data_IF_828755963723
#
_entry.id   IF_828755963723
#
_cell.length_a   1.000
_cell.length_b   1.000
_cell.length_c   1.000
_cell.angle_alpha   90.00
_cell.angle_beta   90.00
_cell.angle_gamma   90.00
#
_symmetry.space_group_name_H-M   'P 1'
#
loop_
_entity.id
_entity.type
_entity.pdbx_description
1 polymer ?
#
# COMPACT_ATOMS: atom_id res chain seq x y z
N UNK A 1 -2.20 -21.98 17.91
CA UNK A 1 -2.08 -21.20 16.81
C UNK A 1 -1.30 -20.34 17.07
N UNK A 2 0.63 -20.72 16.80
CA UNK A 2 1.19 -20.07 17.37
C UNK A 2 1.09 -18.46 16.62
N UNK A 3 1.35 -17.43 17.09
CA UNK A 3 1.53 -16.07 16.83
C UNK A 3 3.01 -15.80 16.61
N UNK A 4 3.88 -16.58 15.88
CA UNK A 4 4.67 -16.00 15.46
C UNK A 4 5.28 -14.68 14.99
N UNK A 5 5.16 -13.78 15.88
CA UNK A 5 5.67 -12.20 15.63
C UNK A 5 7.27 -12.37 15.38
N UNK A 6 7.35 -12.56 14.07
CA UNK A 6 8.73 -12.88 13.92
C UNK A 6 9.30 -11.55 13.65
N UNK A 7 10.45 -10.82 14.36
CA UNK A 7 11.24 -9.59 14.12
C UNK A 7 11.54 -9.09 12.98
N UNK A 8 10.55 -8.70 12.67
CA UNK A 8 10.94 -7.96 11.24
C UNK A 8 11.23 -6.61 11.41
N UNK A 9 12.92 -6.80 11.32
CA UNK A 9 13.80 -5.20 11.43
C UNK A 9 12.70 -4.02 10.39
N UNK A 10 12.65 -3.01 11.62
CA UNK A 10 12.20 -1.96 10.12
C UNK A 10 13.43 -2.08 9.25
N UNK A 11 12.81 -1.73 8.17
CA UNK A 11 13.60 -1.33 7.05
C UNK A 11 14.10 -0.46 7.08
N UNK A 12 15.62 0.13 6.53
CA UNK A 12 16.55 1.10 6.58
C UNK A 12 15.16 1.75 5.67
N UNK A 13 15.23 3.11 5.45
CA UNK A 13 14.76 4.00 4.38
C UNK A 13 15.43 5.42 4.58
N UNK A 14 15.56 5.74 3.15
CA UNK A 14 15.82 7.37 3.06
C UNK A 14 14.30 8.19 2.47
N UNK A 15 14.40 9.18 3.42
CA UNK A 15 12.89 10.17 3.15
C UNK A 15 12.96 10.89 2.18
N UNK A 16 11.63 10.21 1.02
CA UNK A 16 11.65 11.15 -0.48
C UNK A 16 12.38 12.26 -0.58
N UNK A 17 12.22 13.30 0.42
CA UNK A 17 12.70 15.12 0.53
C UNK A 17 14.24 15.06 0.50
N UNK A 18 15.17 13.73 1.45
CA UNK A 18 16.67 13.78 0.82
C UNK A 18 17.07 13.14 0.26
N UNK A 19 16.67 12.28 -0.76
CA UNK A 19 17.01 11.90 -2.04
C UNK A 19 17.17 12.90 -3.10
N UNK A 20 18.41 12.48 -3.27
CA UNK A 20 18.47 13.27 -4.91
C UNK A 20 17.70 13.66 -6.14
N UNK A 21 17.68 14.15 -6.74
CA UNK A 21 16.35 14.46 -7.79
C UNK A 21 15.98 13.12 -8.41
N UNK A 22 17.44 12.52 -9.26
CA UNK A 22 17.60 12.01 -10.18
C UNK A 22 18.01 10.56 -9.83
N UNK A 23 17.40 10.36 -8.04
CA UNK A 23 17.25 8.71 -7.23
C UNK A 23 16.36 8.54 -6.79
N UNK A 24 15.25 9.52 -7.14
CA UNK A 24 13.91 10.05 -6.43
C UNK A 24 12.93 8.70 -7.52
N UNK A 25 12.98 9.58 -8.90
CA UNK A 25 12.16 8.58 -9.88
C UNK A 25 12.97 7.20 -10.49
N UNK A 26 14.22 6.64 -10.13
CA UNK A 26 15.26 6.30 -10.78
C UNK A 26 14.62 4.58 -10.34
N UNK A 27 14.32 4.00 -11.36
CA UNK A 27 13.48 3.00 -11.31
C UNK A 27 11.88 2.27 -11.46
N UNK A 28 11.56 3.98 -11.75
CA UNK A 28 9.57 3.85 -12.00
C UNK A 28 9.70 4.68 -13.36
N UNK A 29 8.75 4.64 -13.50
CA UNK A 29 8.70 5.06 -15.38
C UNK A 29 7.50 6.35 -15.10
N UNK A 30 7.60 7.15 -14.43
CA UNK A 30 7.01 8.80 -14.37
C UNK A 30 7.67 9.47 -12.97
N UNK A 31 7.13 10.48 -13.16
CA UNK A 31 7.69 12.25 -12.43
C UNK A 31 6.32 12.46 -11.70
N UNK A 32 6.02 11.18 -11.35
CA UNK A 32 4.32 11.53 -10.73
C UNK A 32 4.20 12.44 -9.45
N UNK A 33 5.45 13.05 -8.73
CA UNK A 33 5.07 13.68 -7.30
C UNK A 33 5.29 14.62 -7.67
N UNK A 34 5.40 15.12 -8.37
CA UNK A 34 5.03 17.21 -8.98
C UNK A 34 3.77 17.49 -8.50
N UNK A 35 2.74 16.80 -8.44
CA UNK A 35 1.37 16.70 -8.10
C UNK A 35 0.95 16.49 -6.36
N UNK A 36 1.99 15.73 -5.91
CA UNK A 36 1.33 15.41 -4.52
C UNK A 36 2.16 16.98 -3.49
N UNK A 37 1.29 17.05 -3.09
CA UNK A 37 1.92 18.37 -1.73
C UNK A 37 3.17 18.02 -1.03
N UNK A 38 3.73 18.72 -0.42
CA UNK A 38 5.01 19.04 -0.06
C UNK A 38 4.71 18.11 1.52
N UNK A 39 3.39 18.23 2.30
CA UNK A 39 3.10 17.44 3.72
C UNK A 39 2.98 15.91 3.39
N UNK A 40 2.55 16.05 2.52
CA UNK A 40 2.47 14.32 2.03
C UNK A 40 3.78 13.92 1.46
N UNK A 41 4.65 14.78 0.73
CA UNK A 41 6.07 13.92 0.10
C UNK A 41 6.72 13.70 1.25
N UNK A 42 6.56 14.65 2.50
CA UNK A 42 7.16 14.19 3.46
C UNK A 42 6.95 12.86 3.99
N UNK A 43 6.00 12.15 3.85
CA UNK A 43 5.82 10.80 4.63
C UNK A 43 5.80 9.63 3.75
N UNK A 44 6.71 9.66 2.53
CA UNK A 44 7.49 8.94 1.47
C UNK A 44 8.58 8.49 1.91
N UNK A 45 8.74 7.19 1.85
CA UNK A 45 10.45 7.03 1.96
C UNK A 45 10.80 6.03 1.01
N UNK A 46 11.63 5.39 0.31
CA UNK A 46 12.37 5.30 -0.50
C UNK A 46 13.11 3.90 0.46
N UNK A 47 12.47 2.46 0.05
CA UNK A 47 13.37 1.56 1.22
C UNK A 47 14.73 1.55 0.24
N UNK A 48 15.76 1.40 1.18
CA UNK A 48 17.65 1.49 0.57
C UNK A 48 17.72 0.32 -0.02
N UNK A 49 18.55 -0.26 -0.37
CA UNK A 49 19.05 -1.16 -1.41
C UNK A 49 19.58 -2.44 -0.68
N UNK A 50 20.49 -1.93 0.80
CA UNK A 50 20.63 -3.20 1.45
C UNK A 50 19.54 -3.61 2.38
N UNK A 51 18.31 -2.84 1.91
CA UNK A 51 16.95 -3.69 3.27
C UNK A 51 16.04 -3.83 2.08
N UNK A 52 15.89 -3.88 1.02
CA UNK A 52 15.09 -4.46 -0.14
C UNK A 52 15.18 -6.21 -0.27
N UNK A 53 16.41 -6.68 -0.09
CA UNK A 53 16.29 -8.45 0.07
C UNK A 53 15.39 -8.58 0.97
N UNK A 54 16.06 -8.39 2.21
CA UNK A 54 15.12 -8.43 3.48
C UNK A 54 13.50 -8.11 3.44
N UNK A 55 13.31 -7.37 2.81
CA UNK A 55 11.90 -7.08 2.44
C UNK A 55 11.29 -7.61 1.61
N UNK A 56 11.69 -8.17 0.04
CA UNK A 56 11.13 -8.93 -0.44
C UNK A 56 11.25 -10.41 0.01
N UNK A 57 11.83 -10.85 1.05
CA UNK A 57 11.89 -12.12 1.65
C UNK A 57 10.64 -12.27 2.37
N UNK A 58 10.58 -11.40 2.88
CA UNK A 58 9.26 -10.92 4.01
C UNK A 58 8.49 -10.83 3.30
N UNK A 59 7.70 -10.22 2.44
CA UNK A 59 6.46 -10.24 1.11
C UNK A 59 6.15 -11.69 1.13
N UNK A 60 7.02 -12.38 0.56
CA UNK A 60 6.99 -13.97 -0.18
C UNK A 60 6.65 -14.71 0.74
N UNK A 61 6.62 -13.92 2.38
CA UNK A 61 6.42 -14.85 3.69
C UNK A 61 5.07 -14.70 4.12
N UNK A 62 4.33 -13.34 3.54
CA UNK A 62 3.24 -12.25 3.94
C UNK A 62 2.00 -12.81 3.30
N UNK A 63 2.83 -12.89 1.87
CA UNK A 63 1.46 -13.39 0.81
C UNK A 63 1.33 -14.89 1.01
N UNK A 64 -0.12 -15.21 0.38
CA UNK A 64 -0.62 -16.32 0.30
C UNK A 64 0.29 -17.11 -0.55
N UNK A 65 0.55 -18.27 -0.77
CA UNK A 65 1.20 -18.84 -1.96
C UNK A 65 0.32 -19.74 -2.74
N UNK A 66 -0.19 -18.64 -3.91
CA UNK A 66 -0.86 -19.06 -4.85
C UNK A 66 0.39 -19.29 -6.22
N UNK A 67 0.13 -20.02 -7.14
CA UNK A 67 0.85 -20.07 -8.28
C UNK A 67 1.17 -18.61 -9.33
N UNK A 68 0.05 -18.22 -8.75
CA UNK A 68 -0.26 -16.35 -9.56
C UNK A 68 -0.16 -15.53 -8.85
N UNK A 69 1.03 -15.39 -7.75
CA UNK A 69 0.93 -14.32 -6.84
C UNK A 69 -0.26 -13.39 -6.68
N UNK A 70 -1.48 -13.70 -6.81
CA UNK A 70 -2.65 -13.05 -6.65
C UNK A 70 -3.15 -13.05 -5.19
N UNK A 71 -4.15 -12.25 -4.90
CA UNK A 71 -4.34 -11.73 -3.63
C UNK A 71 -5.71 -12.69 -3.15
N UNK A 72 -5.87 -14.02 -4.25
CA UNK A 72 -7.14 -14.66 -3.45
C UNK A 72 -6.61 -15.78 -3.18
N UNK A 73 -5.50 -16.02 -2.81
CA UNK A 73 -5.13 -16.99 -1.51
C UNK A 73 -5.17 -16.38 0.19
N UNK A 74 -5.70 -15.67 -0.03
CA UNK A 74 -6.23 -14.66 1.94
C UNK A 74 -7.48 -14.92 1.98
N UNK A 75 -7.79 -15.61 3.37
CA UNK A 75 -8.77 -15.82 4.00
C UNK A 75 -10.05 -15.17 3.53
N UNK A 76 -9.85 -13.68 3.56
CA UNK A 76 -10.98 -12.35 2.84
C UNK A 76 -10.22 -12.04 1.84
N UNK A 77 -10.64 -12.40 0.63
CA UNK A 77 -10.21 -11.75 -0.75
C UNK A 77 -11.48 -11.12 -1.67
N UNK A 78 -11.25 -9.73 -2.59
CA UNK A 78 -12.42 -9.38 -3.22
C UNK A 78 -11.28 -8.79 -4.60
N UNK A 79 -12.32 -9.05 -5.58
CA UNK A 79 -12.04 -8.13 -6.91
C UNK A 79 -12.65 -6.66 -7.03
N UNK A 80 -12.05 -5.83 -7.93
CA UNK A 80 -12.72 -5.02 -8.32
C UNK A 80 -12.36 -4.89 -9.64
N UNK A 81 -12.93 -5.03 -11.26
CA UNK A 81 -12.85 -4.62 -11.94
C UNK A 81 -13.52 -3.20 -12.39
N UNK A 82 -12.60 -1.93 -12.87
CA UNK A 82 -13.32 -1.23 -13.22
C UNK A 82 -13.04 -1.48 -14.80
N UNK A 83 -14.06 -0.55 -15.41
CA UNK A 83 -14.26 0.14 -16.77
C UNK A 83 -12.84 0.76 -17.05
N UNK A 84 -12.34 0.17 -18.66
CA UNK A 84 -11.20 0.56 -18.99
C UNK A 84 -11.55 2.69 -19.39
N UNK A 85 -12.54 3.03 -19.45
CA UNK A 85 -12.86 3.88 -19.51
C UNK A 85 -12.59 4.73 -18.24
N UNK A 86 -12.65 4.48 -17.44
CA UNK A 86 -12.86 4.79 -15.93
C UNK A 86 -11.73 4.60 -15.07
N UNK A 87 -10.74 4.26 -15.43
CA UNK A 87 -9.57 4.10 -14.65
C UNK A 87 -8.82 4.91 -14.17
N UNK A 88 -8.39 6.07 -15.25
CA UNK A 88 -8.02 7.13 -14.87
C UNK A 88 -9.31 8.56 -14.90
N UNK A 89 -10.24 8.12 -14.25
CA UNK A 89 -11.43 9.26 -15.01
C UNK A 89 -11.41 9.66 -12.99
N UNK A 90 -11.77 10.87 -12.92
CA UNK A 90 -12.11 11.41 -11.30
C UNK A 90 -13.42 10.62 -10.83
N UNK A 91 -14.68 10.29 -11.57
CA UNK A 91 -15.07 9.15 -11.19
C UNK A 91 -14.98 7.68 -10.83
N UNK A 92 -14.06 7.57 -11.33
CA UNK A 92 -13.32 5.98 -11.39
C UNK A 92 -11.84 5.87 -10.15
N UNK A 93 -11.33 7.07 -9.92
CA UNK A 93 -10.77 7.42 -8.86
C UNK A 93 -11.55 7.35 -7.45
N UNK A 94 -12.35 8.01 -7.49
CA UNK A 94 -13.17 8.20 -6.18
C UNK A 94 -14.26 6.88 -6.07
N UNK A 95 -14.43 5.93 -6.89
CA UNK A 95 -15.05 5.08 -6.82
C UNK A 95 -14.07 3.88 -5.98
N UNK A 96 -12.90 4.08 -6.45
CA UNK A 96 -12.01 3.09 -5.88
C UNK A 96 -11.19 3.36 -4.73
N UNK A 97 -11.81 5.14 -4.49
CA UNK A 97 -11.13 5.52 -3.29
C UNK A 97 -12.44 5.02 -2.22
N UNK A 98 -13.60 5.27 -2.14
CA UNK A 98 -14.78 4.73 -1.72
C UNK A 98 -14.71 3.17 -1.33
N UNK A 99 -14.40 2.15 -2.42
CA UNK A 99 -14.64 0.85 -2.46
C UNK A 99 -13.38 0.51 -1.45
N UNK A 100 -12.12 1.22 -1.52
CA UNK A 100 -11.25 0.91 -0.51
C UNK A 100 -11.35 0.99 0.78
N UNK A 101 -11.47 2.37 0.99
CA UNK A 101 -12.22 3.11 2.11
C UNK A 101 -13.30 2.03 2.64
N UNK A 102 -14.37 1.25 2.45
CA UNK A 102 -15.46 0.45 3.03
C UNK A 102 -14.80 -0.93 3.51
N UNK A 103 -13.82 -1.40 2.82
CA UNK A 103 -12.79 -2.29 3.48
C UNK A 103 -12.06 -2.21 4.80
N UNK A 104 -12.12 -1.13 5.10
CA UNK A 104 -11.71 -0.70 6.54
C UNK A 104 -10.37 -0.72 6.98
N UNK A 105 -9.30 -0.60 6.22
CA UNK A 105 -8.02 -0.65 6.11
C UNK A 105 -7.27 0.23 7.00
N UNK A 106 -6.25 0.18 7.97
CA UNK A 106 -5.98 0.89 9.13
C UNK A 106 -5.23 1.81 8.09
N UNK A 107 -5.72 3.20 8.38
CA UNK A 107 -5.20 4.18 7.18
C UNK A 107 -3.28 4.61 7.82
N UNK A 108 -3.21 4.63 9.28
CA UNK A 108 -2.40 5.47 9.43
C UNK A 108 -0.75 4.03 9.89
N UNK A 109 -0.87 2.70 9.10
CA UNK A 109 -0.47 1.73 8.96
C UNK A 109 0.34 1.89 7.84
N UNK A 110 2.04 1.96 7.99
CA UNK A 110 3.06 1.95 7.55
C UNK A 110 2.63 0.63 5.86
N UNK A 111 2.82 1.33 4.68
CA UNK A 111 2.24 0.46 3.89
C UNK A 111 3.48 0.62 2.50
N UNK A 112 3.88 -0.86 2.23
CA UNK A 112 5.14 -1.28 1.33
C UNK A 112 4.37 -1.21 -0.03
N UNK A 113 4.80 -0.39 -0.84
CA UNK A 113 4.42 -0.27 -2.62
C UNK A 113 5.64 -1.34 -3.29
N UNK A 114 5.38 -2.33 -3.64
CA UNK A 114 6.37 -3.21 -4.05
C UNK A 114 5.80 -3.73 -5.45
N UNK A 115 6.69 -3.85 -6.51
CA UNK A 115 7.29 -3.13 -8.31
C UNK A 115 7.50 -4.01 -8.64
N UNK A 116 7.87 -4.82 -9.87
CA UNK A 116 8.10 -5.58 -10.67
C UNK A 116 10.03 -5.37 -10.97
N UNK A 117 10.44 -4.01 -10.19
CA UNK A 117 12.22 -4.05 -10.16
C UNK A 117 12.15 -3.32 -8.62
N UNK A 118 13.56 -2.90 -8.22
CA UNK A 118 13.82 -2.96 -6.97
C UNK A 118 14.38 -1.56 -5.98
N UNK A 119 12.69 -0.68 -6.79
CA UNK A 119 12.18 0.28 -6.00
C UNK A 119 11.56 -0.33 -5.20
N UNK A 120 11.17 0.09 -3.55
CA UNK A 120 10.21 -0.24 -2.97
C UNK A 120 9.83 1.10 -2.27
N UNK A 121 8.69 1.86 -2.36
CA UNK A 121 8.40 2.82 -1.50
C UNK A 121 7.92 2.39 0.04
N UNK A 122 7.57 3.00 0.80
CA UNK A 122 6.63 3.17 1.91
C UNK A 122 6.41 4.10 2.57
N UNK A 123 5.08 4.26 2.86
CA UNK A 123 3.92 5.26 3.50
C UNK A 123 2.61 4.52 4.05
N UNK A 124 2.11 5.74 4.79
CA UNK A 124 0.96 5.66 4.78
C UNK A 124 -0.52 5.02 4.32
N UNK A 125 -0.84 3.79 4.84
CA UNK A 125 -2.30 3.64 3.74
C UNK A 125 -3.05 4.97 2.76
N UNK A 126 -3.17 5.99 3.91
CA UNK A 126 -3.98 6.58 3.17
C UNK A 126 -3.22 7.59 2.20
N UNK A 127 -1.85 7.97 2.05
CA UNK A 127 -1.12 8.06 0.97
C UNK A 127 -1.63 7.29 -0.16
N UNK A 128 -1.80 6.15 -0.45
CA UNK A 128 -1.59 4.67 -0.94
C UNK A 128 -3.11 4.92 -1.88
N UNK A 129 -4.36 5.39 -0.43
CA UNK A 129 -5.42 5.60 -1.48
C UNK A 129 -5.55 6.46 -1.89
N UNK A 130 -5.05 8.01 -1.77
CA UNK A 130 -4.97 9.25 -2.16
C UNK A 130 -4.49 9.08 -3.30
N UNK A 131 -3.64 8.42 -4.07
CA UNK A 131 -2.74 8.71 -4.62
C UNK A 131 -2.72 7.29 -5.64
N UNK A 132 -3.99 6.51 -5.35
CA UNK A 132 -3.85 4.71 -5.96
C UNK A 132 -3.33 4.98 -7.80
N UNK A 133 -3.98 5.67 -8.42
CA UNK A 133 -4.05 5.65 -9.93
C UNK A 133 -2.30 6.23 -10.36
N UNK A 134 -1.73 7.38 -9.53
CA UNK A 134 0.03 7.44 -9.34
C UNK A 134 0.73 6.45 -9.31
N UNK A 135 0.66 6.26 -8.50
CA UNK A 135 1.15 4.39 -7.78
C UNK A 135 1.42 3.43 -8.40
N UNK A 136 0.59 2.52 -8.96
CA UNK A 136 -0.51 1.72 -10.02
C UNK A 136 0.57 1.94 -11.34
N UNK A 137 0.56 3.31 -11.94
CA UNK A 137 1.03 3.65 -13.45
C UNK A 137 2.43 3.79 -13.35
N UNK A 138 2.87 3.89 -11.80
CA UNK A 138 4.27 4.27 -12.12
C UNK A 138 5.70 3.19 -12.67
N UNK A 139 4.69 1.82 -13.17
CA UNK A 139 5.35 0.60 -13.19
C UNK A 139 4.48 -0.41 -14.40
N UNK A 140 5.16 -1.00 -15.17
CA UNK A 140 4.58 -1.56 -16.35
C UNK A 140 3.69 -2.47 -16.19
N UNK A 141 3.86 -3.57 -15.21
CA UNK A 141 2.55 -4.80 -14.87
C UNK A 141 1.42 -4.64 -13.50
N UNK A 142 2.23 -4.28 -12.38
CA UNK A 142 1.84 -4.34 -11.42
C UNK A 142 2.04 -4.03 -10.02
N UNK A 143 1.29 -3.26 -9.52
CA UNK A 143 2.00 -2.60 -8.05
C UNK A 143 1.30 -3.51 -6.84
N UNK A 144 1.76 -4.16 -5.83
CA UNK A 144 1.47 -4.61 -4.71
C UNK A 144 1.71 -3.90 -3.68
N UNK A 145 0.28 -3.35 -2.70
CA UNK A 145 0.67 -2.30 -1.76
C UNK A 145 0.24 -3.41 -0.69
N UNK A 146 1.10 -3.48 0.52
CA UNK A 146 1.02 -4.57 1.40
C UNK A 146 1.55 -4.02 2.75
N UNK A 147 1.09 -3.91 3.95
CA UNK A 147 0.86 -3.46 5.00
C UNK A 147 2.12 -3.97 6.01
N UNK A 148 2.79 -3.52 6.71
CA UNK A 148 3.74 -3.92 8.08
C UNK A 148 3.23 -5.01 8.84
N UNK A 149 2.23 -4.75 8.94
CA UNK A 149 1.16 -6.39 10.03
C UNK A 149 1.15 -7.46 9.45
N UNK A 150 1.09 -7.65 8.04
CA UNK A 150 0.95 -8.50 7.13
C UNK A 150 -0.13 -8.76 6.60
N UNK A 151 -1.23 -8.05 7.50
CA UNK A 151 -2.83 -8.63 7.46
C UNK A 151 -3.33 -7.82 6.52
N UNK A 152 -3.13 -6.68 5.50
CA UNK A 152 -3.89 -6.36 4.57
C UNK A 152 -2.56 -5.97 3.15
N UNK A 153 -3.25 -6.30 2.04
CA UNK A 153 -2.52 -6.44 0.67
C UNK A 153 -3.72 -5.89 -0.27
N UNK A 154 -2.85 -4.71 -1.32
CA UNK A 154 -4.06 -4.00 -2.37
C UNK A 154 -3.23 -4.64 -4.00
N UNK A 155 -3.43 -5.26 -4.49
CA UNK A 155 -3.03 -5.48 -5.83
C UNK A 155 -3.70 -4.45 -7.26
N UNK A 156 -2.98 -3.47 -7.68
CA UNK A 156 -3.20 -2.69 -8.98
C UNK A 156 -2.83 -3.59 -10.10
N UNK A 157 -3.19 -4.12 -10.96
CA UNK A 157 -2.74 -4.45 -12.22
C UNK A 157 -3.43 -3.60 -13.40
N UNK A 158 -2.11 -3.46 -14.26
CA UNK A 158 -2.57 -2.81 -15.32
C UNK A 158 -3.88 -3.28 -16.45
N UNK A 159 -4.36 -4.14 -16.16
CA UNK A 159 -5.65 -4.55 -16.95
C UNK A 159 -6.99 -4.14 -16.33
N UNK A 160 -6.98 -3.03 -15.44
CA UNK A 160 -8.04 -2.76 -14.86
C UNK A 160 -9.07 -3.32 -13.65
N UNK A 161 -7.98 -4.97 -13.09
CA UNK A 161 -8.32 -5.27 -11.79
C UNK A 161 -7.40 -4.73 -10.78
N UNK A 162 -8.32 -4.37 -9.55
CA UNK A 162 -8.12 -4.43 -8.12
C UNK A 162 -8.37 -5.52 -7.59
N UNK A 163 -7.13 -5.95 -7.26
CA UNK A 163 -7.26 -7.33 -5.87
C UNK A 163 -7.31 -6.59 -4.79
N UNK A 164 -7.91 -7.23 -3.61
CA UNK A 164 -7.56 -6.83 -2.11
C UNK A 164 -7.77 -8.20 -1.36
N UNK A 165 -6.99 -8.62 -0.38
CA UNK A 165 -6.19 -9.61 0.89
C UNK A 165 -6.65 -9.03 1.93
N UNK A 166 -7.29 -9.72 3.09
CA UNK A 166 -6.47 -9.82 4.27
C UNK A 166 -7.18 -11.14 4.94
N UNK A 167 -6.06 -11.20 6.13
CA UNK A 167 -6.52 -12.39 6.83
C UNK A 167 -7.08 -12.38 7.92
N UNK A 168 -8.14 -11.19 8.80
CA UNK A 168 -8.53 -11.20 9.74
C UNK A 168 -8.73 -9.81 9.58
N UNK A 169 -10.77 -9.41 9.55
CA UNK A 169 -10.97 -7.86 9.37
C UNK A 169 -11.19 -8.06 11.05
N UNK A 170 -11.37 -8.86 11.29
CA UNK A 170 -12.23 -9.30 12.96
C UNK A 170 -11.14 -9.04 14.01
N UNK A 171 -9.85 -9.34 13.97
CA UNK A 171 -8.59 -8.95 14.77
C UNK A 171 -8.36 -7.42 15.29
N UNK A 172 -7.91 -7.37 14.19
CA UNK A 172 -7.85 -5.59 13.80
C UNK A 172 -8.75 -4.41 14.70
N UNK A 173 -10.30 -4.73 14.94
CA UNK A 173 -10.97 -3.81 16.15
C UNK A 173 -10.93 -4.14 16.80
N UNK A 174 -10.34 -5.34 17.85
CA UNK A 174 -9.79 -5.19 19.20
C UNK A 174 -8.28 -4.65 19.45
N UNK A 175 -7.49 -4.31 18.40
CA UNK A 175 -6.01 -4.02 18.61
C UNK A 175 -6.82 -2.26 18.30
N UNK A 176 -7.34 -1.70 17.91
CA UNK A 176 -7.23 -0.43 17.94
C UNK A 176 -8.07 0.18 19.57
N UNK A 177 -7.64 0.59 19.84
CA UNK A 177 -7.67 0.81 21.54
C UNK A 177 -8.76 1.45 21.84
N UNK A 178 -9.84 1.87 22.85
CA UNK A 178 -11.08 2.52 23.15
C UNK A 178 -10.46 3.56 22.50
N UNK A 179 -11.62 3.82 21.33
CA UNK A 179 -11.79 5.39 21.10
C UNK A 179 -11.62 6.80 22.09
N UNK A 180 -10.54 7.78 22.20
CA UNK A 180 -11.13 8.23 23.14
C UNK A 180 -12.18 8.59 23.33
N UNK A 181 -12.57 9.44 24.46
CA UNK A 181 -14.28 9.99 24.19
C UNK A 181 -13.91 11.08 23.88
N UNK A 182 -14.97 11.79 22.59
CA UNK A 182 -15.65 12.47 22.13
C UNK A 182 -15.30 13.17 22.78
N UNK A 183 -14.91 14.33 22.75
CA UNK A 183 -14.95 15.90 23.73
C UNK A 183 -15.83 16.63 22.79
N UNK A 184 -17.26 16.97 23.59
CA UNK A 184 -18.29 17.85 23.12
C UNK A 184 -17.63 19.03 23.83
N UNK A 185 -17.45 19.31 22.60
CA UNK A 185 -17.26 21.02 22.82
C UNK A 185 -18.54 21.57 22.70
N UNK A 186 -19.15 21.61 24.11
CA UNK A 186 -20.01 22.45 24.92
C UNK A 186 -19.02 24.35 24.92
N UNK A 187 -19.86 24.95 24.09
CA UNK A 187 -18.73 26.57 23.82
C UNK A 187 -18.36 26.67 22.98
#
# INVERSE_FOLDING_TARGET
>A
MFCLKMLFSIPKSTPWTELPHEKRGAGLLFELYDDVPANHVSQISRIDPDSVADLDEWYYRVLPRTESRDLLGFPESRIRILDDSSWNTEIGIQEVRQWIHDLGIPYDTTTYLFYDRPVILCMPWRLVVKYWTAWAWSVGYAMTAVDSSGQWACMFHHENVIQFGCYNRKQTEQNVGPKPPSVRSEL
#
